data_IF_745806072020
#
_entry.id   IF_745806072020
#
_cell.length_a   1.000
_cell.length_b   1.000
_cell.length_c   1.000
_cell.angle_alpha   90.00
_cell.angle_beta   90.00
_cell.angle_gamma   90.00
#
_symmetry.space_group_name_H-M   'P 1'
#
loop_
_entity.id
_entity.type
_entity.pdbx_description
1 polymer ?
#
# COMPACT_ATOMS: atom_id res chain seq x y z
N UNK A 1 14.52 -3.34 23.05
CA UNK A 1 15.23 -4.07 21.82
C UNK A 1 14.49 -4.26 20.45
N UNK A 2 12.71 -4.24 20.71
CA UNK A 2 12.09 -4.52 19.73
C UNK A 2 11.59 -3.53 18.58
N UNK A 3 11.98 -1.80 18.93
CA UNK A 3 11.11 -0.68 18.28
C UNK A 3 12.33 -0.64 16.80
N UNK A 4 13.48 -1.23 16.87
CA UNK A 4 14.41 -1.02 15.90
C UNK A 4 14.77 -1.64 14.85
N UNK A 5 13.77 -2.84 15.04
CA UNK A 5 13.81 -4.14 14.27
C UNK A 5 12.55 -3.98 13.23
N UNK A 6 11.08 -3.54 13.89
CA UNK A 6 10.34 -3.39 13.27
C UNK A 6 10.04 -2.40 12.02
N UNK A 7 10.76 -0.77 12.42
CA UNK A 7 11.55 0.07 11.61
C UNK A 7 11.91 -0.01 10.75
N UNK A 8 13.17 -0.36 10.92
CA UNK A 8 14.23 -1.00 10.03
C UNK A 8 13.94 -2.09 8.93
N UNK A 9 13.16 -3.01 9.07
CA UNK A 9 12.38 -4.19 8.12
C UNK A 9 11.56 -2.96 7.01
N UNK A 10 10.48 -2.57 7.81
CA UNK A 10 9.17 -1.99 7.12
C UNK A 10 9.86 -0.49 6.33
N UNK A 11 11.16 0.19 6.66
CA UNK A 11 11.67 1.26 5.98
C UNK A 11 12.16 0.45 4.53
N UNK A 12 12.81 -1.00 4.46
CA UNK A 12 13.50 -1.78 4.14
C UNK A 12 11.93 -2.01 2.74
N UNK A 13 10.87 -2.64 3.09
CA UNK A 13 10.41 -3.31 2.29
C UNK A 13 9.42 -1.80 1.25
N UNK A 14 8.89 -0.74 1.95
CA UNK A 14 8.92 0.50 1.29
C UNK A 14 9.67 1.03 0.41
N UNK A 15 11.10 1.24 0.48
CA UNK A 15 12.12 1.67 -0.06
C UNK A 15 12.46 0.52 -1.44
N UNK A 16 12.29 -0.87 -1.25
CA UNK A 16 12.45 -1.56 -2.29
C UNK A 16 11.45 -1.53 -3.12
N UNK A 17 9.86 -1.27 -3.15
CA UNK A 17 9.17 -1.39 -3.86
C UNK A 17 9.23 -0.14 -4.53
N UNK A 18 9.62 1.05 -4.02
CA UNK A 18 9.47 2.62 -5.09
C UNK A 18 10.81 2.39 -5.95
N UNK A 19 12.06 1.71 -5.17
CA UNK A 19 13.39 1.93 -5.77
C UNK A 19 13.32 0.50 -7.25
N UNK A 20 12.37 -0.22 -6.88
CA UNK A 20 12.17 -1.37 -8.00
C UNK A 20 11.41 -0.47 -9.47
N UNK A 21 10.37 0.18 -9.21
CA UNK A 21 9.26 0.99 -10.25
C UNK A 21 9.92 1.67 -10.61
N UNK A 22 11.03 2.31 -10.18
CA UNK A 22 11.74 3.17 -10.59
C UNK A 22 13.17 2.37 -11.66
N UNK A 23 13.77 1.88 -11.28
CA UNK A 23 14.76 0.80 -12.03
C UNK A 23 13.73 0.46 -13.07
N UNK A 24 12.17 0.04 -13.37
CA UNK A 24 11.82 -0.46 -14.29
C UNK A 24 11.11 0.65 -14.96
N UNK A 25 11.45 2.13 -14.87
CA UNK A 25 10.50 3.17 -16.03
C UNK A 25 11.46 3.11 -17.33
N UNK A 26 12.72 2.95 -17.19
CA UNK A 26 13.55 2.44 -18.11
C UNK A 26 13.27 1.54 -19.63
N UNK A 27 12.39 0.61 -19.00
CA UNK A 27 12.27 -0.78 -19.98
C UNK A 27 10.64 -0.19 -20.62
N UNK A 28 10.11 0.66 -20.22
CA UNK A 28 8.66 0.97 -20.47
C UNK A 28 9.05 2.27 -21.84
N UNK A 29 9.59 3.19 -21.09
CA UNK A 29 9.99 4.37 -22.22
C UNK A 29 10.16 4.25 -23.31
N UNK A 30 11.38 2.99 -23.90
CA UNK A 30 11.49 2.41 -25.15
C UNK A 30 9.93 2.21 -25.92
N UNK A 31 9.13 1.57 -25.62
CA UNK A 31 7.87 1.11 -26.68
C UNK A 31 6.68 2.56 -26.95
N UNK A 32 7.31 3.51 -25.55
CA UNK A 32 6.48 4.69 -25.43
C UNK A 32 6.96 5.98 -26.14
N UNK A 33 8.11 5.63 -26.34
CA UNK A 33 8.87 6.58 -27.33
C UNK A 33 8.51 6.53 -29.30
N UNK A 34 7.99 4.89 -29.19
CA UNK A 34 7.70 4.73 -30.98
C UNK A 34 6.24 5.45 -31.21
N UNK A 35 5.52 4.81 -30.33
CA UNK A 35 3.57 5.16 -29.71
C UNK A 35 3.61 6.86 -29.93
N UNK A 36 4.83 7.52 -29.62
CA UNK A 36 5.09 8.56 -29.27
C UNK A 36 5.19 9.61 -30.45
N UNK A 37 6.20 8.94 -31.26
CA UNK A 37 6.77 9.55 -32.57
C UNK A 37 5.77 9.16 -33.78
N UNK A 38 4.61 8.08 -33.57
CA UNK A 38 3.57 7.75 -34.60
C UNK A 38 2.87 9.20 -34.03
N UNK A 39 2.29 8.85 -33.20
CA UNK A 39 0.96 10.33 -32.97
C UNK A 39 1.64 12.07 -33.67
N UNK A 40 3.37 11.78 -32.98
CA UNK A 40 3.45 12.95 -33.60
C UNK A 40 4.03 13.39 -34.46
N UNK A 41 4.43 12.55 -35.35
CA UNK A 41 4.21 12.44 -37.04
C UNK A 41 3.03 12.72 -37.30
N UNK A 42 1.77 12.56 -37.39
CA UNK A 42 0.26 12.26 -37.45
C UNK A 42 -0.08 13.76 -37.47
N UNK A 43 0.21 14.60 -35.68
CA UNK A 43 -0.17 15.76 -35.22
C UNK A 43 0.58 16.57 -36.25
N UNK A 44 1.94 16.43 -36.68
CA UNK A 44 2.81 17.46 -37.58
C UNK A 44 2.51 17.27 -39.36
N UNK A 45 1.35 16.42 -39.77
CA UNK A 45 1.14 16.67 -40.60
C UNK A 45 0.25 17.39 -40.71
N UNK A 46 -0.91 17.39 -39.97
CA UNK A 46 -2.04 18.24 -39.81
C UNK A 46 -1.80 19.39 -39.63
N UNK A 47 -3.04 20.16 -40.16
CA UNK A 47 -3.04 21.63 -40.43
C UNK A 47 -3.72 22.24 -38.73
N UNK A 48 -3.58 23.65 -38.38
CA UNK A 48 -3.94 24.12 -37.62
C UNK A 48 -5.26 23.71 -36.99
N UNK A 49 -4.94 22.95 -35.80
CA UNK A 49 -6.64 22.88 -34.98
C UNK A 49 -7.58 23.98 -34.09
N UNK A 50 -8.54 24.11 -34.77
CA UNK A 50 -9.21 25.47 -33.72
C UNK A 50 -10.58 25.04 -33.47
N UNK A 51 -10.59 24.32 -32.25
CA UNK A 51 -12.25 23.76 -31.74
C UNK A 51 -13.19 24.81 -32.40
N UNK A 52 -13.41 25.80 -32.44
CA UNK A 52 -14.43 26.72 -32.73
C UNK A 52 -14.69 26.63 -34.21
N UNK A 53 -13.93 26.45 -35.31
CA UNK A 53 -13.84 26.60 -36.64
C UNK A 53 -13.35 25.19 -37.50
N UNK A 54 -12.91 24.08 -36.47
CA UNK A 54 -13.21 23.19 -36.96
C UNK A 54 -14.04 22.36 -37.62
N UNK A 55 -14.00 21.81 -38.87
CA UNK A 55 -14.66 20.85 -39.36
C UNK A 55 -14.96 19.51 -38.29
N UNK A 56 -16.22 19.34 -38.12
CA UNK A 56 -16.65 17.24 -37.70
C UNK A 56 -15.31 16.40 -38.10
N UNK A 57 -14.95 16.48 -39.01
CA UNK A 57 -14.21 15.52 -40.30
C UNK A 57 -12.60 15.51 -38.88
N UNK A 58 -12.42 16.83 -39.19
CA UNK A 58 -10.99 17.26 -38.46
C UNK A 58 -10.96 16.90 -36.93
N UNK A 59 -12.12 17.29 -36.37
CA UNK A 59 -12.17 17.12 -34.94
C UNK A 59 -12.17 15.29 -34.71
N UNK A 60 -12.88 14.68 -35.22
CA UNK A 60 -13.01 13.11 -35.50
C UNK A 60 -11.32 12.61 -35.74
N UNK A 61 -10.69 13.20 -36.47
CA UNK A 61 -9.35 12.58 -36.91
C UNK A 61 -8.34 12.65 -35.83
N UNK A 62 -8.66 13.94 -35.12
CA UNK A 62 -7.48 14.43 -34.18
C UNK A 62 -7.74 13.73 -33.12
N UNK A 63 -8.91 13.25 -32.70
CA UNK A 63 -9.75 12.80 -31.87
C UNK A 63 -9.26 11.24 -31.75
N UNK A 64 -9.66 10.65 -32.89
CA UNK A 64 -8.90 9.24 -33.43
C UNK A 64 -7.33 8.84 -32.94
N UNK A 65 -6.94 9.53 -33.67
CA UNK A 65 -5.00 9.79 -33.36
C UNK A 65 -4.41 9.66 -31.88
N UNK A 66 -5.00 11.12 -31.42
CA UNK A 66 -4.98 10.66 -29.78
C UNK A 66 -5.16 9.55 -28.83
N UNK A 67 -6.40 9.06 -29.53
CA UNK A 67 -6.95 7.95 -28.98
C UNK A 67 -6.28 6.52 -29.38
N UNK A 68 -6.02 6.83 -30.40
CA UNK A 68 -4.73 5.45 -30.68
C UNK A 68 -3.60 5.65 -30.22
N UNK A 69 -2.97 6.56 -29.93
CA UNK A 69 -2.14 6.67 -29.14
C UNK A 69 -2.17 6.38 -27.80
N UNK A 70 -3.37 6.52 -26.87
CA UNK A 70 -3.68 6.41 -25.79
C UNK A 70 -3.65 4.71 -25.46
N UNK A 71 -4.27 4.15 -26.77
CA UNK A 71 -4.65 2.50 -26.67
C UNK A 71 -3.40 1.79 -26.90
N UNK A 72 -2.43 2.54 -27.54
CA UNK A 72 -1.22 1.78 -27.72
C UNK A 72 -0.03 1.71 -26.83
N UNK A 73 -0.07 2.78 -25.74
CA UNK A 73 0.60 2.34 -24.64
C UNK A 73 -0.27 1.79 -23.42
N UNK A 74 -1.47 1.13 -23.43
CA UNK A 74 -2.77 0.31 -22.44
C UNK A 74 -1.58 -0.84 -22.45
N UNK A 75 -0.93 -1.35 -23.56
CA UNK A 75 -0.56 -2.59 -23.19
C UNK A 75 0.69 -3.03 -22.04
N UNK A 76 1.60 -1.77 -22.04
CA UNK A 76 2.56 -1.39 -21.76
C UNK A 76 2.18 -0.83 -19.84
N UNK A 77 1.31 0.35 -19.77
CA UNK A 77 0.88 0.15 -18.74
C UNK A 77 0.15 -0.75 -17.60
N UNK A 78 -0.14 -1.16 -18.63
CA UNK A 78 -1.51 -2.44 -17.64
C UNK A 78 -0.04 -3.75 -17.25
N UNK A 79 0.83 -3.58 -18.07
CA UNK A 79 1.92 -4.61 -17.61
C UNK A 79 2.93 -4.15 -16.65
N UNK A 80 3.24 -2.42 -16.55
CA UNK A 80 3.82 -1.88 -15.43
C UNK A 80 2.91 -2.21 -14.25
N UNK A 81 1.79 -1.29 -14.30
CA UNK A 81 0.87 -1.28 -12.96
C UNK A 81 0.80 -2.86 -12.56
N UNK A 82 0.49 -3.86 -13.09
CA UNK A 82 0.23 -5.23 -12.65
C UNK A 82 2.18 -5.40 -11.78
N UNK A 83 2.82 -5.38 -12.64
CA UNK A 83 4.22 -5.72 -12.24
C UNK A 83 4.67 -4.73 -10.62
N UNK A 84 4.36 -3.74 -10.85
CA UNK A 84 4.48 -3.18 -9.56
C UNK A 84 3.37 -3.95 -8.49
N UNK A 85 2.43 -3.81 -8.73
CA UNK A 85 1.47 -4.46 -7.68
C UNK A 85 1.85 -5.89 -7.25
N UNK A 86 2.54 -6.56 -8.30
CA UNK A 86 2.77 -8.06 -7.67
C UNK A 86 4.39 -8.13 -6.75
N UNK A 87 5.20 -6.86 -7.47
CA UNK A 87 6.07 -6.62 -5.99
C UNK A 87 5.36 -6.00 -4.83
N UNK A 88 4.46 -5.08 -4.49
CA UNK A 88 3.75 -4.65 -3.82
C UNK A 88 3.46 -6.10 -2.76
N UNK A 89 2.61 -6.68 -3.32
CA UNK A 89 1.68 -8.11 -2.90
C UNK A 89 3.16 -9.12 -2.12
N UNK A 90 4.29 -9.21 -3.10
CA UNK A 90 5.47 -9.91 -2.37
C UNK A 90 5.84 -9.39 -1.23
N UNK A 91 5.62 -8.07 -0.89
CA UNK A 91 7.00 -7.30 0.17
C UNK A 91 5.42 -7.75 0.63
N UNK A 92 4.60 -7.11 1.04
CA UNK A 92 3.45 -7.21 2.04
C UNK A 92 3.76 -8.42 2.82
N UNK A 93 3.09 -9.74 1.83
CA UNK A 93 2.83 -11.25 1.91
C UNK A 93 4.40 -11.68 3.12
N UNK A 94 5.18 -11.26 2.88
CA UNK A 94 6.69 -10.98 3.69
C UNK A 94 5.66 -10.19 5.54
N UNK A 95 6.03 -9.05 4.83
CA UNK A 95 5.55 -8.73 5.88
C UNK A 95 4.61 -9.04 6.92
N UNK A 96 3.54 -9.58 6.50
CA UNK A 96 1.97 -10.70 7.18
C UNK A 96 2.86 -11.78 7.92
N UNK A 97 3.60 -12.21 6.62
CA UNK A 97 4.19 -13.66 7.31
C UNK A 97 5.12 -13.46 8.71
N UNK A 98 5.50 -12.53 8.63
CA UNK A 98 6.62 -12.25 9.93
C UNK A 98 6.30 -11.72 11.12
N UNK A 99 4.63 -10.84 10.87
CA UNK A 99 4.01 -10.87 11.97
C UNK A 99 3.22 -12.13 12.23
N UNK A 100 2.55 -13.13 11.34
CA UNK A 100 2.16 -14.17 11.61
C UNK A 100 2.95 -14.90 12.83
N UNK A 101 4.28 -14.93 12.65
CA UNK A 101 5.23 -15.35 13.57
C UNK A 101 5.23 -14.68 14.92
N UNK A 102 5.63 -13.50 14.96
CA UNK A 102 5.68 -12.98 16.28
C UNK A 102 3.80 -13.39 17.06
N UNK A 103 2.88 -13.01 16.19
CA UNK A 103 1.85 -12.94 16.87
C UNK A 103 1.35 -14.16 17.55
N UNK A 104 1.99 -15.46 17.35
CA UNK A 104 1.71 -17.10 18.04
C UNK A 104 2.77 -16.89 19.35
N UNK A 105 3.84 -16.37 19.23
CA UNK A 105 4.88 -16.43 20.11
C UNK A 105 3.98 -16.06 21.72
N UNK A 106 4.22 -16.57 22.77
CA UNK A 106 3.64 -15.84 23.93
C UNK A 106 5.04 -15.42 24.60
N UNK A 107 4.30 -14.38 25.21
CA UNK A 107 4.96 -13.42 26.16
C UNK A 107 4.43 -13.49 27.45
N UNK A 108 4.88 -14.48 28.26
CA UNK A 108 4.36 -14.19 29.77
C UNK A 108 2.86 -14.67 29.82
N UNK A 109 2.28 -16.00 29.26
CA UNK A 109 1.08 -16.06 29.17
C UNK A 109 0.27 -14.76 27.83
N UNK A 110 0.93 -14.04 27.54
CA UNK A 110 -0.32 -13.48 26.47
C UNK A 110 0.44 -13.47 25.27
N UNK A 111 -0.59 -13.15 24.00
CA UNK A 111 0.18 -13.08 22.95
C UNK A 111 -0.22 -12.01 22.53
N UNK A 112 0.26 -11.50 21.54
CA UNK A 112 -0.07 -10.02 20.65
C UNK A 112 -1.31 -10.08 20.08
N UNK A 113 -1.85 -11.03 19.47
CA UNK A 113 -3.10 -10.94 19.04
C UNK A 113 -3.65 -10.01 18.02
N UNK A 114 -2.77 -9.88 17.41
CA UNK A 114 -2.81 -8.95 15.98
C UNK A 114 -3.76 -9.04 15.18
N UNK A 115 -5.09 -8.28 14.72
CA UNK A 115 -5.64 -8.41 13.64
C UNK A 115 -5.33 -9.09 12.07
N UNK A 116 -4.66 -9.89 12.05
CA UNK A 116 -3.87 -10.00 10.48
C UNK A 116 -4.84 -9.75 9.59
N UNK A 117 -6.04 -10.43 9.57
CA UNK A 117 -7.25 -10.47 8.99
C UNK A 117 -7.55 -8.78 8.38
N UNK A 118 -7.18 -8.24 9.14
CA UNK A 118 -7.46 -6.43 9.42
C UNK A 118 -6.75 -5.93 8.30
N UNK A 119 -5.38 -6.62 8.61
CA UNK A 119 -4.60 -6.35 7.78
C UNK A 119 -3.74 -6.61 6.25
N UNK A 120 -4.50 -7.75 6.20
CA UNK A 120 -4.16 -8.21 4.85
C UNK A 120 -5.64 -7.34 4.21
N UNK A 121 -7.02 -7.44 4.61
CA UNK A 121 -7.72 -6.10 3.70
C UNK A 121 -7.34 -5.16 3.30
N UNK A 122 -6.74 -4.31 4.23
CA UNK A 122 -5.91 -2.77 4.18
C UNK A 122 -5.19 -2.89 3.09
N UNK A 123 -4.34 -4.13 3.34
CA UNK A 123 -3.64 -3.88 2.08
C UNK A 123 -4.15 -4.82 0.49
N UNK A 124 -5.17 -5.15 0.46
CA UNK A 124 -6.08 -5.65 -0.74
C UNK A 124 -6.35 -4.19 -1.19
N UNK A 125 -6.84 -3.07 -0.03
CA UNK A 125 -6.92 -1.62 -0.97
C UNK A 125 -5.90 -0.98 -2.10
N UNK A 126 -5.11 -1.32 -2.10
CA UNK A 126 -4.30 -0.58 -2.25
C UNK A 126 -4.09 -1.15 -4.10
N UNK A 127 -4.20 -2.32 -4.38
CA UNK A 127 -4.63 -2.92 -5.27
C UNK A 127 -5.75 -2.30 -6.16
N UNK A 128 -6.90 -1.77 -5.94
CA UNK A 128 -7.81 -1.21 -6.56
C UNK A 128 -7.47 0.70 -6.92
N UNK A 129 -6.56 0.82 -6.19
CA UNK A 129 -5.31 2.66 -6.69
C UNK A 129 -4.56 2.24 -7.25
N UNK A 130 -4.21 1.05 -8.16
CA UNK A 130 -2.88 0.73 -8.86
C UNK A 130 -3.60 0.69 -10.46
N UNK A 131 -4.52 -0.35 -10.71
CA UNK A 131 -5.06 -0.58 -11.76
C UNK A 131 -5.51 0.57 -12.33
N UNK A 132 -5.15 0.90 -13.80
CA UNK A 132 -5.68 2.13 -14.23
C UNK A 132 -5.37 3.32 -14.27
N UNK A 133 -4.80 3.82 -13.63
CA UNK A 133 -4.10 5.09 -13.03
C UNK A 133 -3.50 5.46 -14.23
N UNK A 134 -2.57 4.87 -14.82
CA UNK A 134 -2.01 5.35 -16.29
C UNK A 134 -2.93 5.86 -17.04
N UNK A 135 -3.96 5.23 -17.76
CA UNK A 135 -4.44 4.74 -18.58
C UNK A 135 -5.42 6.12 -18.16
N UNK A 136 -5.77 6.39 -17.38
CA UNK A 136 -7.21 7.37 -17.00
C UNK A 136 -6.48 8.62 -17.19
N UNK A 137 -4.95 8.73 -16.76
CA UNK A 137 -4.07 10.08 -16.82
C UNK A 137 -3.65 10.61 -18.15
N UNK A 138 -3.69 9.48 -19.10
CA UNK A 138 -3.01 8.99 -20.38
C UNK A 138 -4.18 9.96 -21.32
N UNK A 139 -5.59 9.21 -20.54
CA UNK A 139 -6.85 9.95 -21.43
C UNK A 139 -7.08 10.66 -21.26
N UNK A 140 -6.62 11.62 -19.98
CA UNK A 140 -7.25 12.75 -19.84
C UNK A 140 -6.22 13.89 -20.45
N UNK A 141 -5.47 13.69 -20.34
CA UNK A 141 -4.19 14.87 -20.54
C UNK A 141 -3.93 14.61 -22.42
N UNK A 142 -4.15 13.79 -22.83
CA UNK A 142 -3.93 13.30 -24.21
C UNK A 142 -5.51 12.94 -24.93
N UNK A 143 -5.97 14.45 -24.88
CA UNK A 143 -7.18 14.73 -24.88
C UNK A 143 -7.50 16.13 -25.99
N UNK A 144 -8.36 16.56 -26.59
CA UNK A 144 -8.91 18.22 -26.88
C UNK A 144 -9.18 18.75 -25.86
N UNK A 145 -9.28 17.93 -25.21
CA UNK A 145 -10.33 18.86 -23.37
C UNK A 145 -8.90 19.40 -23.22
N UNK A 146 -7.45 19.19 -22.96
CA UNK A 146 -6.72 19.29 -21.97
C UNK A 146 -6.09 20.71 -22.80
N UNK A 147 -5.41 21.72 -22.05
CA UNK A 147 -5.29 23.19 -22.78
C UNK A 147 -3.61 22.50 -23.00
N UNK A 148 -2.49 22.21 -22.63
CA UNK A 148 -1.93 22.01 -23.14
C UNK A 148 -1.42 20.98 -24.23
N UNK A 149 -2.25 19.62 -24.23
CA UNK A 149 -2.69 18.97 -26.05
C UNK A 149 -2.98 20.41 -26.70
N UNK A 150 -4.23 20.57 -26.59
CA UNK A 150 -4.96 21.68 -27.37
C UNK A 150 -4.00 22.25 -27.79
N UNK A 151 -2.99 23.56 -26.94
CA UNK A 151 -1.89 24.55 -27.62
C UNK A 151 -0.77 23.90 -28.90
N UNK A 152 -0.78 22.27 -28.60
CA UNK A 152 0.61 22.04 -29.46
C UNK A 152 -0.69 22.09 -31.04
N UNK A 153 -1.79 21.11 -30.71
CA UNK A 153 -2.70 21.06 -31.81
C UNK A 153 -3.02 22.47 -32.69
N UNK A 154 -2.79 23.69 -31.86
CA UNK A 154 -2.98 24.90 -32.57
C UNK A 154 -1.69 25.54 -33.34
N UNK A 155 -0.68 24.70 -32.91
CA UNK A 155 1.04 24.95 -33.82
C UNK A 155 0.55 24.64 -35.19
N UNK A 156 1.04 25.71 -35.99
CA UNK A 156 1.34 25.02 -37.20
C UNK A 156 1.88 23.87 -38.22
N UNK A 157 1.61 23.62 -38.98
CA UNK A 157 2.04 22.11 -39.33
C UNK A 157 3.41 22.26 -39.67
N UNK A 158 4.10 20.87 -39.42
CA UNK A 158 5.58 21.30 -39.27
C UNK A 158 6.10 20.43 -38.29
N UNK A 159 7.71 20.19 -38.47
CA UNK A 159 9.00 19.84 -37.58
C UNK A 159 8.51 20.76 -36.25
N UNK A 160 8.03 21.54 -35.67
CA UNK A 160 8.39 22.14 -34.83
C UNK A 160 6.41 21.80 -33.84
N UNK A 161 5.77 21.40 -34.46
CA UNK A 161 4.52 20.79 -34.13
C UNK A 161 4.69 18.93 -33.98
N UNK A 162 5.42 18.72 -34.87
CA UNK A 162 5.39 17.19 -34.40
C UNK A 162 6.76 16.89 -33.32
N UNK A 163 7.76 17.85 -32.99
CA UNK A 163 8.31 17.52 -31.62
C UNK A 163 8.16 18.29 -30.51
N UNK A 164 7.07 19.09 -30.60
CA UNK A 164 6.02 19.60 -29.27
C UNK A 164 4.91 18.55 -28.95
N UNK A 165 4.31 17.42 -30.04
CA UNK A 165 3.63 16.67 -29.41
C UNK A 165 4.30 15.02 -29.14
N UNK A 166 5.68 15.57 -29.62
CA UNK A 166 6.67 13.95 -28.62
C UNK A 166 7.17 14.54 -27.56
N UNK A 167 7.34 15.48 -27.72
CA UNK A 167 7.91 16.03 -25.96
C UNK A 167 6.88 15.94 -24.90
N UNK A 168 5.67 16.54 -25.40
CA UNK A 168 4.62 16.34 -24.16
C UNK A 168 4.04 15.31 -24.00
N UNK A 169 3.86 13.96 -25.54
CA UNK A 169 3.56 13.02 -25.03
C UNK A 169 4.14 11.87 -24.07
N UNK A 170 5.99 12.02 -24.30
CA UNK A 170 6.68 11.23 -23.88
C UNK A 170 6.35 11.67 -22.26
N UNK A 171 6.79 13.12 -21.77
CA UNK A 171 6.73 13.78 -20.31
C UNK A 171 5.34 13.19 -20.41
N UNK A 172 3.81 13.17 -20.81
CA UNK A 172 2.92 12.84 -19.87
C UNK A 172 2.77 11.58 -19.43
N UNK A 173 3.09 10.42 -20.05
CA UNK A 173 3.50 8.96 -19.81
C UNK A 173 4.65 9.12 -19.22
N UNK A 174 5.88 9.74 -18.99
CA UNK A 174 6.77 9.66 -17.80
C UNK A 174 6.70 9.84 -16.55
N UNK A 175 5.62 11.02 -16.72
CA UNK A 175 5.01 11.71 -15.56
C UNK A 175 4.18 10.76 -14.72
N UNK A 176 3.48 10.04 -15.70
CA UNK A 176 2.00 9.13 -15.25
C UNK A 176 2.83 7.70 -14.34
N UNK A 177 4.03 7.44 -14.81
CA UNK A 177 4.62 6.20 -14.50
C UNK A 177 5.64 6.78 -12.80
N UNK A 178 5.58 7.69 -12.95
CA UNK A 178 6.67 8.30 -11.65
C UNK A 178 5.75 8.73 -10.51
N UNK A 179 4.33 9.20 -10.60
CA UNK A 179 3.45 9.20 -9.53
C UNK A 179 2.55 8.68 -9.40
N UNK A 180 2.28 7.10 -10.50
CA UNK A 180 2.39 5.68 -9.83
C UNK A 180 3.53 5.29 -8.95
N UNK A 181 4.59 5.60 -9.30
CA UNK A 181 5.59 4.63 -8.04
C UNK A 181 5.68 5.49 -7.09
N UNK A 182 5.07 6.73 -6.49
CA UNK A 182 5.19 7.63 -5.35
C UNK A 182 3.86 7.78 -4.77
N UNK A 183 2.97 7.06 -5.50
CA UNK A 183 1.49 7.06 -4.81
C UNK A 183 1.97 5.20 -4.27
N UNK A 184 2.40 4.18 -4.68
CA UNK A 184 2.38 3.21 -4.31
C UNK A 184 3.41 3.11 -3.19
N UNK A 185 4.89 3.59 -3.37
CA UNK A 185 5.62 4.01 -2.19
C UNK A 185 4.71 4.59 -0.74
N UNK A 186 3.76 6.11 -0.89
CA UNK A 186 3.38 6.49 -0.19
C UNK A 186 1.99 5.67 0.72
N UNK A 187 1.26 4.70 -0.43
CA UNK A 187 0.24 3.73 0.17
C UNK A 187 1.03 2.45 1.13
N UNK A 188 2.26 2.51 0.36
CA UNK A 188 2.68 1.19 1.47
C UNK A 188 3.29 1.54 2.36
N UNK A 189 4.19 2.68 2.62
CA UNK A 189 4.17 3.25 3.95
C UNK A 189 3.46 3.70 4.92
N UNK A 190 1.90 4.17 4.55
CA UNK A 190 1.10 4.66 5.25
C UNK A 190 0.63 3.43 6.17
N UNK A 191 0.50 1.73 5.35
CA UNK A 191 0.05 0.49 5.67
C UNK A 191 1.13 0.39 6.28
N UNK A 192 1.98 -0.26 6.36
CA UNK A 192 3.19 -0.12 7.21
C UNK A 192 3.26 0.73 8.01
N UNK A 193 3.12 2.10 8.66
CA UNK A 193 2.80 2.68 9.56
C UNK A 193 1.68 2.56 10.55
N UNK A 194 0.71 2.27 9.82
CA UNK A 194 -0.48 1.67 10.34
C UNK A 194 -0.31 0.30 11.41
N UNK A 195 0.14 -0.49 10.29
CA UNK A 195 0.72 -2.04 11.23
C UNK A 195 1.61 -1.65 12.16
N UNK A 196 2.43 -0.71 12.33
CA UNK A 196 3.77 -0.27 13.98
C UNK A 196 2.85 0.27 14.94
N UNK A 197 1.44 0.49 14.81
CA UNK A 197 0.97 1.31 15.40
C UNK A 197 0.44 0.59 16.51
N UNK A 198 -0.53 -0.29 15.51
CA UNK A 198 -0.95 -1.81 16.13
C UNK A 198 -0.10 -2.67 16.95
N UNK A 199 1.08 -2.95 16.82
CA UNK A 199 1.87 -3.23 17.08
C UNK A 199 2.50 -3.01 18.48
N UNK A 200 3.17 -1.29 18.48
CA UNK A 200 3.56 -0.39 19.36
C UNK A 200 2.19 -0.21 20.70
N UNK A 201 1.21 -0.26 20.44
CA UNK A 201 -0.32 -0.33 21.14
C UNK A 201 -0.39 -1.58 21.96
N UNK A 202 0.05 -2.78 21.05
CA UNK A 202 -0.14 -4.41 21.79
C UNK A 202 0.88 -4.14 22.74
N UNK A 203 2.15 -4.15 22.55
CA UNK A 203 3.69 -3.93 23.22
C UNK A 203 3.58 -3.52 24.53
N UNK A 204 2.95 -2.12 24.00
CA UNK A 204 2.32 -1.02 25.80
C UNK A 204 1.00 -1.81 26.53
N UNK A 205 0.01 -2.33 26.00
CA UNK A 205 -0.86 -3.22 27.17
C UNK A 205 -0.23 -4.54 27.74
N UNK A 206 0.87 -4.80 26.80
CA UNK A 206 1.72 -6.02 27.79
C UNK A 206 2.65 -5.67 28.46
N UNK A 207 3.61 -4.37 28.55
CA UNK A 207 4.32 -3.72 29.21
C UNK A 207 3.95 -3.30 30.55
N UNK A 208 2.74 -2.45 30.47
CA UNK A 208 1.69 -1.92 31.38
C UNK A 208 1.03 -3.10 32.56
N UNK A 209 0.73 -4.24 32.11
CA UNK A 209 0.43 -5.08 32.53
C UNK A 209 1.78 -6.27 33.04
N UNK A 210 2.66 -5.73 32.88
CA UNK A 210 4.20 -6.65 33.15
C UNK A 210 4.20 -5.81 34.49
N UNK A 211 4.35 -4.64 34.43
CA UNK A 211 4.87 -3.45 35.29
C UNK A 211 3.31 -3.70 36.59
N UNK A 212 2.12 -3.80 36.22
CA UNK A 212 1.20 -4.17 37.61
C UNK A 212 1.65 -5.30 38.13
N UNK A 213 2.28 -6.60 37.53
CA UNK A 213 2.11 -7.97 37.93
C UNK A 213 3.60 -7.39 38.76
N UNK A 214 4.67 -6.79 38.28
CA UNK A 214 5.85 -6.66 39.31
C UNK A 214 5.37 -5.80 40.63
N UNK A 215 4.65 -4.41 40.82
CA UNK A 215 3.86 -4.20 41.79
C UNK A 215 3.08 -5.06 42.81
N UNK A 216 2.74 -5.66 42.10
CA UNK A 216 2.18 -7.12 42.98
C UNK A 216 2.92 -8.00 43.42
N UNK A 217 3.85 -8.21 42.95
CA UNK A 217 5.03 -8.98 43.96
C UNK A 217 5.92 -7.98 44.44
N UNK A 218 6.46 -7.10 43.99
CA UNK A 218 6.89 -5.77 45.24
C UNK A 218 6.14 -5.96 46.56
N UNK A 219 4.97 -5.91 46.41
CA UNK A 219 4.24 -5.30 47.95
C UNK A 219 4.19 -6.51 48.67
N UNK A 220 3.74 -8.16 47.56
CA UNK A 220 3.74 -9.35 48.67
C UNK A 220 4.92 -9.26 49.05
N UNK A 221 6.10 -9.12 48.70
CA UNK A 221 7.24 -9.46 49.13
C UNK A 221 7.53 -7.94 50.80
N UNK A 222 7.02 -7.28 50.72
CA UNK A 222 6.89 -6.31 51.66
C UNK A 222 5.88 -6.61 52.91
N UNK A 223 4.46 -6.89 52.58
CA UNK A 223 3.92 -7.66 53.38
C UNK A 223 4.79 -8.88 54.14
N UNK A 224 5.47 -9.64 53.36
CA UNK A 224 6.38 -10.51 54.17
C UNK A 224 6.70 -10.39 55.30
N UNK A 225 7.57 -9.08 55.07
CA UNK A 225 8.77 -8.62 56.15
C UNK A 225 7.96 -7.81 57.20
N UNK A 226 6.88 -7.63 57.28
CA UNK A 226 6.07 -6.30 58.18
C UNK A 226 5.11 -7.20 59.04
N UNK A 227 4.32 -7.44 58.26
CA UNK A 227 2.65 -8.16 58.85
C UNK A 227 2.51 -9.20 58.43
N UNK A 228 2.69 -10.21 59.22
CA UNK A 228 2.26 -11.89 58.58
C UNK A 228 0.95 -12.27 58.99
N UNK A 229 -0.48 -11.45 59.45
CA UNK A 229 -1.21 -11.69 59.16
C UNK A 229 -2.25 -11.22 58.17
N UNK A 230 -1.88 -9.69 57.77
CA UNK A 230 -2.22 -9.08 56.14
C UNK A 230 -2.06 -10.06 55.04
N UNK A 231 -0.25 -10.74 55.22
CA UNK A 231 0.01 -11.66 53.87
C UNK A 231 -1.14 -12.79 53.82
N UNK A 232 -1.73 -13.25 55.21
CA UNK A 232 -2.37 -14.71 54.66
C UNK A 232 -3.75 -14.34 54.33
N UNK A 233 -4.42 -12.83 54.54
CA UNK A 233 -5.36 -12.76 54.08
C UNK A 233 -5.25 -12.72 52.46
N UNK A 234 -3.96 -11.65 52.09
CA UNK A 234 -3.63 -11.67 51.03
C UNK A 234 -3.14 -13.09 49.96
N UNK A 235 -2.97 -14.40 50.55
CA UNK A 235 -2.62 -15.39 50.07
C UNK A 235 -4.14 -16.38 49.81
N UNK A 236 -5.27 -16.22 50.70
CA UNK A 236 -6.38 -16.52 50.99
C UNK A 236 -6.88 -16.16 49.57
N UNK A 237 -6.80 -14.47 49.06
CA UNK A 237 -7.69 -13.66 48.20
C UNK A 237 -7.02 -14.55 46.96
N UNK A 238 -6.19 -14.85 46.77
CA UNK A 238 -5.27 -14.73 45.83
C UNK A 238 -5.65 -16.65 45.29
N UNK A 239 -5.70 -17.66 46.40
CA UNK A 239 -5.89 -18.91 46.69
C UNK A 239 -7.54 -18.79 45.76
N UNK A 240 -8.45 -18.04 46.54
CA UNK A 240 -10.11 -17.89 45.53
C UNK A 240 -10.05 -17.73 44.37
N UNK A 241 -8.82 -16.71 44.08
CA UNK A 241 -8.86 -16.17 42.79
C UNK A 241 -8.45 -17.68 41.69
N UNK A 242 -7.33 -17.84 42.21
CA UNK A 242 -6.96 -19.40 41.49
C UNK A 242 -7.54 -20.17 41.06
N UNK A 243 -8.59 -20.40 42.34
CA UNK A 243 -9.37 -21.64 42.44
C UNK A 243 -10.64 -21.50 41.11
N UNK A 244 -11.21 -20.19 41.11
CA UNK A 244 -12.32 -19.62 40.04
C UNK A 244 -11.44 -19.66 39.17
N UNK A 245 -10.42 -19.57 38.67
CA UNK A 245 -9.65 -19.65 37.24
C UNK A 245 -9.36 -21.10 36.67
N UNK A 246 -8.89 -22.00 37.85
CA UNK A 246 -9.11 -23.16 37.52
C UNK A 246 -10.43 -24.03 37.50
N UNK A 247 -11.77 -23.12 38.34
CA UNK A 247 -13.03 -23.82 37.33
C UNK A 247 -13.25 -23.41 36.05
N UNK A 248 -12.81 -22.33 36.03
CA UNK A 248 -13.08 -21.70 34.31
C UNK A 248 -12.93 -22.60 33.30
N UNK A 249 -11.32 -22.91 33.60
CA UNK A 249 -10.47 -23.19 32.71
C UNK A 249 -11.30 -24.82 32.38
N UNK A 250 -11.43 -25.92 33.57
CA UNK A 250 -12.05 -26.51 34.09
C UNK A 250 -13.60 -26.88 32.98
N UNK A 251 -14.18 -25.70 32.83
CA UNK A 251 -15.40 -25.63 32.09
C UNK A 251 -14.83 -25.23 30.74
N UNK A 252 -14.28 -24.66 30.32
CA UNK A 252 -13.70 -24.57 28.78
C UNK A 252 -12.82 -25.52 28.30
N UNK A 253 -12.40 -26.49 28.81
CA UNK A 253 -11.74 -28.06 28.57
C UNK A 253 -13.25 -29.01 28.49
N UNK A 254 -14.18 -28.86 29.04
CA UNK A 254 -15.13 -29.37 28.79
C UNK A 254 -16.62 -29.12 28.21
N UNK A 255 -16.33 -28.13 27.45
CA UNK A 255 -17.26 -27.91 26.15
C UNK A 255 -16.52 -29.03 24.93
N UNK A 256 -17.73 -29.67 24.82
CA UNK A 256 -17.78 -30.22 23.48
C UNK A 256 -17.39 -29.43 22.17
N UNK A 257 -16.46 -29.52 21.10
CA UNK A 257 -16.44 -29.16 20.01
C UNK A 257 -17.79 -29.42 19.60
N UNK A 258 -18.61 -28.54 19.25
CA UNK A 258 -19.68 -28.39 18.33
C UNK A 258 -19.33 -28.69 17.12
N UNK A 259 -19.82 -29.90 16.63
CA UNK A 259 -19.20 -30.39 15.16
C UNK A 259 -20.01 -29.12 14.74
N UNK A 260 -19.70 -27.96 13.70
CA UNK A 260 -20.38 -27.77 12.78
C UNK A 260 -20.83 -28.69 12.13
N UNK A 261 -22.09 -29.17 11.37
CA UNK A 261 -22.04 -30.33 10.49
C UNK A 261 -22.54 -29.79 9.16
N UNK A 262 -21.74 -29.63 8.26
CA UNK A 262 -22.66 -29.27 6.94
C UNK A 262 -22.88 -28.19 6.69
#
# INVERSE_FOLDING_TARGET
MGTGITRSVLRTVGGKAGDWAADKIDNVLGPAGKSSSKVSRETGQEDEYNPETARIEETKRINESLRDYTRSLEPVADKFERDCLNTCRENINLLVEDIKKINVQDYNGKKLNININRLERKLQSVEKNVIGKIKNELSRKVSIDDSECLNILKMKKGQAKENAMKEFSNRVFSNSLVELSETIRETVNEQCSLITDQIEDRLEEITNSLQEISMQFDEIEQLKEKDAEVLEQKKCDLYFTLSICDMVLSELHQQPREKVTV
#
